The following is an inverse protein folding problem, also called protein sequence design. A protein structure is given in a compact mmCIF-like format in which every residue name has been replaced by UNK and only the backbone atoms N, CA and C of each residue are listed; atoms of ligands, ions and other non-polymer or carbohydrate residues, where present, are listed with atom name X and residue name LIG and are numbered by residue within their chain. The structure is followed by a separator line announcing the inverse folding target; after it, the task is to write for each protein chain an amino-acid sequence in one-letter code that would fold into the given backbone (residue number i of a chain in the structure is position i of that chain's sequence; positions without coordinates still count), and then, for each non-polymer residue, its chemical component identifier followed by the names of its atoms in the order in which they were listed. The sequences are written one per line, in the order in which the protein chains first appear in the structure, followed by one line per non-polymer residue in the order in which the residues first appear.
data_IF_704815467322
#
_entry.id   IF_704815467322
#
_cell.length_a   1.000
_cell.length_b   1.000
_cell.length_c   1.000
_cell.angle_alpha   90.00
_cell.angle_beta   90.00
_cell.angle_gamma   90.00
#
_symmetry.space_group_name_H-M   'P 1'
#
loop_
_entity.id
_entity.type
_entity.pdbx_description
1 polymer ?
#
# COMPACT_ATOMS: atom_id res chain seq x y z
N UNK A 1 -11.02 -4.28 -7.81
CA UNK A 1 -10.98 -3.33 -8.30
C UNK A 1 -9.87 -2.59 -9.05
N UNK A 2 -10.02 -1.81 -9.92
CA UNK A 2 -9.78 -1.33 -10.97
C UNK A 2 -8.83 -0.26 -10.69
N UNK A 3 -7.85 0.08 -11.05
CA UNK A 3 -7.12 1.26 -10.91
C UNK A 3 -7.96 2.81 -10.90
N UNK A 4 -8.40 2.58 -12.04
CA UNK A 4 -9.74 3.87 -11.54
C UNK A 4 -11.08 4.09 -10.56
N UNK A 5 -11.04 2.88 -9.96
CA UNK A 5 -11.55 2.75 -8.84
C UNK A 5 -11.13 3.27 -7.87
N UNK A 6 -9.50 2.29 -7.19
CA UNK A 6 -8.98 3.26 -6.06
C UNK A 6 -8.54 4.35 -6.13
N UNK A 7 -8.10 4.70 -7.39
CA UNK A 7 -7.46 6.34 -6.74
C UNK A 7 -9.29 7.34 -7.03
N UNK A 8 -10.56 6.96 -7.18
CA UNK A 8 -11.61 7.48 -7.19
C UNK A 8 -11.86 7.34 -5.58
N UNK A 9 -11.36 6.39 -4.97
CA UNK A 9 -11.66 6.05 -3.40
C UNK A 9 -10.99 7.35 -2.69
N UNK A 10 -9.19 7.03 -3.09
CA UNK A 10 -8.12 8.05 -2.54
C UNK A 10 -8.38 9.40 -2.79
N UNK A 11 -8.97 9.44 -3.95
CA UNK A 11 -9.50 10.97 -3.79
C UNK A 11 -10.77 11.70 -3.27
N UNK A 12 -11.21 10.71 -2.93
CA UNK A 12 -12.58 10.90 -2.44
C UNK A 12 -12.28 11.51 -0.52
N UNK A 13 -11.95 10.54 0.29
CA UNK A 13 -11.28 10.30 1.26
C UNK A 13 -10.05 11.11 1.85
N UNK A 14 -9.26 11.43 0.90
CA UNK A 14 -8.09 12.04 1.01
C UNK A 14 -7.29 12.05 1.95
N UNK A 15 -7.20 10.96 2.82
CA UNK A 15 -6.52 10.41 3.69
C UNK A 15 -6.04 9.22 3.43
N UNK A 16 -4.31 8.78 4.04
CA UNK A 16 -3.90 7.51 3.54
C UNK A 16 -3.24 7.25 5.49
N UNK A 17 -3.74 6.15 5.88
CA UNK A 17 -3.34 6.08 7.25
C UNK A 17 -1.67 4.71 6.90
N UNK A 18 -0.61 5.38 7.50
CA UNK A 18 0.68 4.66 7.48
C UNK A 18 0.90 3.75 8.38
N UNK A 19 1.43 2.30 8.34
CA UNK A 19 1.04 1.50 9.30
C UNK A 19 2.61 1.12 8.98
N UNK A 20 3.44 1.46 10.40
CA UNK A 20 5.03 1.11 10.50
C UNK A 20 4.97 0.35 11.44
N UNK A 21 5.37 -0.74 11.13
CA UNK A 21 5.89 -1.46 12.49
C UNK A 21 5.29 -2.13 13.28
N UNK A 22 3.58 -2.06 12.92
CA UNK A 22 2.83 -2.96 13.48
C UNK A 22 2.87 -4.44 13.21
N UNK A 23 3.23 -5.02 14.41
CA UNK A 23 3.09 -6.29 14.56
C UNK A 23 2.26 -7.46 14.32
N UNK A 24 2.05 -8.24 13.84
CA UNK A 24 1.03 -9.01 13.44
C UNK A 24 0.00 -9.10 13.98
N UNK A 25 0.26 -9.48 15.86
CA UNK A 25 -0.93 -9.54 16.56
C UNK A 25 -1.73 -8.24 17.20
N UNK A 26 -1.10 -6.86 16.51
CA UNK A 26 -1.84 -5.82 16.93
C UNK A 26 -2.48 -5.39 15.81
N UNK A 27 -2.75 -6.00 14.41
CA UNK A 27 -3.37 -5.78 12.95
C UNK A 27 -4.32 -5.49 13.02
N UNK A 28 -5.33 -6.91 13.74
CA UNK A 28 -6.88 -6.39 14.13
C UNK A 28 -7.27 -5.53 14.89
N UNK A 29 -6.89 -4.68 15.79
CA UNK A 29 -7.26 -4.09 16.96
C UNK A 29 -6.57 -2.25 16.16
N UNK A 30 -5.56 -2.19 15.37
CA UNK A 30 -5.39 -1.26 15.42
C UNK A 30 -6.27 -0.90 13.93
N UNK A 31 -6.43 -1.98 12.80
CA UNK A 31 -7.15 -1.54 12.08
C UNK A 31 -8.48 -1.41 11.91
N UNK A 32 -8.93 -2.06 12.85
CA UNK A 32 -10.58 -2.13 13.86
C UNK A 32 -10.88 -0.61 13.75
N UNK A 33 -9.75 0.34 15.07
CA UNK A 33 -9.64 1.24 15.46
C UNK A 33 -10.15 2.05 14.42
N UNK A 34 -9.03 2.17 13.28
CA UNK A 34 -8.93 3.10 11.94
C UNK A 34 -10.04 3.00 11.72
N UNK A 35 -10.87 2.10 11.07
CA UNK A 35 -12.05 1.70 9.98
C UNK A 35 -13.69 2.54 11.43
N UNK A 36 -12.94 1.94 12.21
CA UNK A 36 -14.07 3.18 13.57
C UNK A 36 -14.26 4.63 13.64
N UNK A 37 -13.08 5.31 13.67
CA UNK A 37 -12.74 6.12 12.92
C UNK A 37 -13.08 6.61 11.62
N UNK A 38 -13.51 6.42 10.82
CA UNK A 38 -13.70 6.97 9.61
C UNK A 38 -12.50 6.10 8.28
N UNK A 39 -11.47 5.61 8.74
CA UNK A 39 -9.80 5.50 7.91
C UNK A 39 -10.77 4.54 6.66
N UNK A 40 -10.51 4.89 5.15
CA UNK A 40 -11.05 3.84 4.35
C UNK A 40 -9.59 3.60 3.33
N UNK A 41 -8.32 4.15 4.12
CA UNK A 41 -7.29 3.79 2.72
C UNK A 41 -6.48 3.72 3.97
N UNK A 42 -5.62 2.43 3.64
CA UNK A 42 -4.33 2.18 4.52
C UNK A 42 -3.38 1.56 3.92
N UNK A 43 -2.22 1.70 4.30
CA UNK A 43 -1.13 0.91 3.77
C UNK A 43 0.36 0.67 4.56
N UNK A 44 0.70 -0.82 4.45
CA UNK A 44 1.53 -1.44 5.74
C UNK A 44 3.09 -1.07 4.87
N UNK A 45 4.37 -0.58 5.40
CA UNK A 45 4.84 0.14 5.16
C UNK A 45 6.11 -1.17 4.68
N UNK A 46 7.10 -1.50 4.33
CA UNK A 46 8.23 -2.32 4.08
C UNK A 46 9.32 -1.75 5.31
N UNK A 47 10.01 -2.91 6.21
CA UNK A 47 10.70 -2.25 7.20
C UNK A 47 12.32 -3.26 6.52
N UNK A 48 13.12 -2.57 5.93
CA UNK A 48 14.15 -2.63 4.98
C UNK A 48 15.17 -3.05 5.71
N UNK A 49 15.28 -2.68 7.45
CA UNK A 49 16.40 -3.68 8.18
C UNK A 49 15.91 -4.66 8.74
N UNK A 50 15.25 -5.12 8.48
CA UNK A 50 14.70 -6.97 8.54
C UNK A 50 14.52 -7.83 7.00
N UNK A 51 15.38 -8.70 7.12
CA UNK A 51 15.77 -9.61 5.64
C UNK A 51 14.14 -10.43 5.63
N UNK A 52 13.30 -10.51 6.43
CA UNK A 52 11.81 -11.08 5.93
C UNK A 52 11.23 -10.02 5.77
N UNK A 53 11.42 -8.85 5.10
CA UNK A 53 10.30 -7.14 5.16
C UNK A 53 9.35 -8.08 4.17
N UNK A 54 9.66 -8.74 2.86
CA UNK A 54 8.44 -8.61 2.00
C UNK A 54 7.39 -10.04 2.41
N UNK A 55 8.00 -11.50 3.02
CA UNK A 55 7.05 -12.08 3.61
C UNK A 55 6.00 -11.63 4.67
N UNK A 56 7.11 -10.68 5.62
CA UNK A 56 6.15 -10.02 6.80
C UNK A 56 5.19 -9.35 6.16
N UNK A 57 5.27 -8.32 5.55
CA UNK A 57 4.11 -7.30 5.26
C UNK A 57 3.37 -7.93 4.22
N UNK A 58 3.35 -8.82 3.38
CA UNK A 58 2.49 -9.95 2.55
C UNK A 58 1.49 -10.13 3.48
N UNK A 59 1.95 -10.66 4.68
CA UNK A 59 1.36 -11.21 5.16
C UNK A 59 0.28 -10.74 5.79
N UNK A 60 0.73 -9.30 6.48
CA UNK A 60 0.07 -8.40 6.88
C UNK A 60 -1.40 -8.00 6.09
N UNK A 61 -0.81 -7.57 4.77
CA UNK A 61 -1.68 -7.00 3.76
C UNK A 61 -2.77 -8.19 3.48
N UNK A 62 -2.25 -9.83 3.47
CA UNK A 62 -3.23 -10.66 3.38
C UNK A 62 -4.17 -11.08 4.00
N UNK A 63 -3.92 -10.65 5.46
CA UNK A 63 -4.49 -10.77 6.72
C UNK A 63 -5.43 -9.60 6.53
N UNK A 64 -5.29 -8.31 6.18
CA UNK A 64 -6.01 -7.53 6.05
C UNK A 64 -6.91 -7.21 5.25
N UNK A 65 -6.75 -7.33 4.41
CA UNK A 65 -7.86 -7.93 2.92
C UNK A 65 -8.60 -8.90 2.96
N UNK A 66 -8.21 -10.29 3.79
CA UNK A 66 -9.15 -11.11 3.84
C UNK A 66 -10.40 -10.81 4.56
N UNK A 67 -9.82 -9.97 5.91
CA UNK A 67 -10.57 -9.80 6.86
C UNK A 67 -11.31 -8.02 6.62
N UNK A 68 -10.58 -7.61 6.16
CA UNK A 68 -11.44 -5.53 6.50
C UNK A 68 -11.81 -5.46 4.57
N UNK A 69 -10.88 -6.28 3.44
CA UNK A 69 -11.09 -6.08 2.40
C UNK A 69 -12.49 -5.28 1.68
N UNK A 70 -13.33 -5.46 2.59
CA UNK A 70 -14.81 -4.89 2.16
C UNK A 70 -14.98 -3.36 2.64
N UNK A 71 -14.16 -3.24 3.28
CA UNK A 71 -14.79 -1.97 4.64
C UNK A 71 -13.16 -0.96 4.46
N UNK A 72 -12.28 -1.39 3.89
CA UNK A 72 -10.67 -0.65 3.76
C UNK A 72 -9.79 -0.94 2.18
N UNK A 73 -9.01 -0.03 1.50
CA UNK A 73 -8.29 -0.02 0.81
C UNK A 73 -7.32 -0.62 1.48
N UNK A 74 -6.35 -1.52 0.99
CA UNK A 74 -4.78 -2.09 1.73
C UNK A 74 -3.64 -1.88 0.38
N UNK A 75 -2.52 -0.64 0.61
CA UNK A 75 -1.15 -1.09 0.05
C UNK A 75 -0.43 -0.95 0.49
N UNK A 76 0.82 -1.15 -0.07
CA UNK A 76 2.30 -1.18 0.35
C UNK A 76 2.50 -0.07 0.26
N UNK A 77 3.57 0.31 1.61
CA UNK A 77 4.85 1.65 1.28
C UNK A 77 5.65 1.71 1.51
N UNK A 78 6.77 2.40 1.59
CA UNK A 78 8.44 2.34 0.79
C UNK A 78 8.62 0.85 0.09
N UNK A 79 7.71 0.88 -0.81
CA UNK A 79 8.08 0.21 -2.39
C UNK A 79 9.28 0.57 -3.27
N UNK A 80 10.11 -0.53 -2.94
CA UNK A 80 11.54 -0.06 -3.42
C UNK A 80 12.08 -1.01 -5.09
N UNK A 81 11.35 -1.79 -4.81
CA UNK A 81 11.72 -2.61 -5.90
C UNK A 81 10.43 -3.63 -6.60
N UNK A 82 10.76 -3.98 -8.02
CA UNK A 82 9.29 -4.58 -8.40
C UNK A 82 9.08 -5.71 -7.74
N UNK A 83 9.83 -6.54 -6.74
CA UNK A 83 10.09 -7.81 -6.08
C UNK A 83 8.89 -7.19 -4.85
N UNK A 84 8.82 -6.30 -4.40
CA UNK A 84 8.04 -5.58 -3.48
C UNK A 84 7.18 -5.85 -3.85
N UNK A 85 6.50 -4.94 -5.02
CA UNK A 85 5.16 -4.74 -5.52
C UNK A 85 4.56 -5.92 -6.08
N UNK A 86 5.59 -6.92 -6.58
CA UNK A 86 4.44 -8.02 -6.55
C UNK A 86 4.12 -8.97 -5.95
N UNK A 87 5.28 -9.01 -4.68
CA UNK A 87 4.68 -9.62 -3.46
C UNK A 87 3.40 -8.97 -3.03
N UNK A 88 3.14 -7.41 -3.01
CA UNK A 88 2.39 -6.87 -2.20
C UNK A 88 0.94 -7.45 -2.90
N UNK A 89 0.72 -7.22 -4.41
CA UNK A 89 -0.28 -7.32 -5.35
C UNK A 89 -0.48 -8.70 -5.27
N UNK A 90 0.38 -9.65 -4.94
CA UNK A 90 -0.58 -11.16 -4.74
C UNK A 90 -1.02 -11.57 -3.22
N UNK A 91 -0.61 -10.62 -2.50
CA UNK A 91 -1.04 -10.13 -1.24
C UNK A 91 -2.94 -9.38 -1.55
N UNK A 92 -2.65 -9.01 -2.56
CA UNK A 92 -3.70 -8.21 -2.78
C UNK A 92 -4.22 -6.75 -2.65
N UNK A 93 -2.58 -6.33 -2.43
CA UNK A 93 -2.91 -4.64 -2.34
C UNK A 93 -2.97 -4.00 -3.65
N UNK A 94 -4.14 -3.09 -3.45
CA UNK A 94 -4.27 -1.86 -4.69
C UNK A 94 -3.80 -0.78 -4.89
N UNK A 95 -2.84 -0.32 -4.06
CA UNK A 95 -1.88 0.95 -3.84
C UNK A 95 -0.60 0.57 -3.73
N UNK A 96 0.51 1.47 -4.11
CA UNK A 96 2.04 1.53 -4.14
C UNK A 96 2.26 2.59 -3.76
N UNK A 97 3.22 2.90 -2.38
CA UNK A 97 3.45 4.43 -2.17
C UNK A 97 5.34 3.98 -2.34
N UNK A 98 5.62 4.37 -2.55
CA UNK A 98 7.35 4.50 -2.70
C UNK A 98 7.81 6.38 -2.49
N UNK A 99 8.77 5.76 -1.89
CA UNK A 99 9.74 7.53 -1.35
C UNK A 99 10.26 7.98 -2.51
N UNK A 100 10.65 7.57 -3.83
CA UNK A 100 11.12 8.29 -4.94
C UNK A 100 10.28 7.98 -5.97
N UNK A 101 11.20 8.43 -6.71
CA UNK A 101 10.33 8.03 -8.70
C UNK A 101 11.77 7.02 -8.99
N UNK A 102 10.84 5.85 -9.11
CA UNK A 102 11.81 4.75 -9.70
C UNK A 102 10.80 4.34 -10.68
N UNK A 103 11.77 4.18 -12.20
CA UNK A 103 10.73 3.88 -13.52
C UNK A 103 10.17 2.57 -13.29
N UNK A 104 11.02 1.07 -12.89
CA UNK A 104 10.60 0.58 -12.78
C UNK A 104 9.74 -0.35 -11.91
N UNK A 105 9.38 0.78 -10.70
CA UNK A 105 8.52 0.22 -9.61
C UNK A 105 6.94 1.09 -10.39
N UNK A 106 7.05 1.91 -10.90
CA UNK A 106 6.07 2.93 -11.30
C UNK A 106 5.41 1.80 -12.33
N UNK A 107 6.55 1.55 -13.53
CA UNK A 107 5.50 0.85 -14.75
C UNK A 107 5.04 -0.56 -14.26
N UNK A 108 5.71 -1.40 -13.50
CA UNK A 108 5.36 -2.34 -12.73
C UNK A 108 4.16 -2.34 -11.80
N UNK A 109 3.70 -1.32 -11.20
CA UNK A 109 2.03 -1.19 -9.85
C UNK A 109 1.07 -1.16 -11.43
N UNK A 110 1.60 -0.12 -12.38
CA UNK A 110 0.54 0.13 -13.63
C UNK A 110 0.48 -1.17 -14.66
N UNK A 111 1.16 -1.73 -14.59
CA UNK A 111 0.99 -3.42 -15.10
C UNK A 111 0.00 -4.06 -14.51
N UNK A 112 -0.11 -4.26 -13.26
CA UNK A 112 -0.76 -5.00 -12.14
C UNK A 112 -2.03 -4.07 -11.79
N UNK A 113 -2.85 -3.00 -12.42
CA UNK A 113 -3.43 -2.24 -12.34
C UNK A 113 -3.60 -1.17 -11.00
N UNK A 114 -2.57 -1.29 -10.26
CA UNK A 114 -2.08 -0.46 -8.89
C UNK A 114 -2.22 0.97 -9.15
N UNK A 115 -3.01 1.21 -8.06
CA UNK A 115 -2.32 3.11 -8.04
C UNK A 115 -0.76 3.13 -7.50
N UNK A 116 -0.52 3.86 -8.32
CA UNK A 116 1.20 4.02 -7.94
C UNK A 116 1.25 5.66 -7.21
N UNK A 117 1.51 5.92 -6.17
CA UNK A 117 1.88 7.23 -5.21
C UNK A 117 3.55 7.22 -5.08
N UNK A 118 4.12 7.66 -6.09
CA UNK A 118 5.47 8.23 -5.79
C UNK A 118 5.96 9.46 -5.36
N UNK A 119 7.03 9.50 -4.29
CA UNK A 119 6.86 10.54 -3.75
C UNK A 119 8.14 11.48 -4.69
N UNK A 120 8.39 12.59 -5.01
CA UNK A 120 9.27 13.52 -5.99
C UNK A 120 9.58 14.48 -5.74
N UNK A 121 10.72 15.03 -5.63
CA UNK A 121 11.79 15.94 -5.33
C UNK A 121 11.34 17.30 -6.07
N UNK A 122 10.40 16.83 -7.24
CA UNK A 122 10.35 18.21 -7.97
C UNK A 122 9.02 17.73 -8.67
N UNK A 123 8.61 18.67 -9.32
CA UNK A 123 7.47 18.70 -10.19
C UNK A 123 7.39 17.92 -11.78
N UNK A 124 8.64 18.25 -12.17
CA UNK A 124 9.19 17.46 -13.34
C UNK A 124 8.92 15.90 -13.29
N UNK A 125 9.85 15.45 -12.40
CA UNK A 125 9.47 13.74 -11.60
C UNK A 125 8.27 13.27 -11.28
N UNK A 126 7.20 14.21 -10.78
CA UNK A 126 5.85 13.75 -10.31
C UNK A 126 4.86 13.22 -11.50
N UNK A 127 5.37 14.04 -12.84
CA UNK A 127 4.78 13.12 -14.10
C UNK A 127 4.87 12.30 -15.11
N UNK A 128 5.66 11.43 -14.22
CA UNK A 128 6.09 9.89 -14.91
C UNK A 128 4.87 8.98 -14.75
#
# INVERSE_FOLDING_TARGET
MTHQEVLSVIKKEKLVAILRGVPMDRIDGVVSALIAGGVRVLEFTFDHDNADCIAQNAAKIRHTVEHYGDKVLVGCGTALTVEEVDAAHDAGACLVISPNVDAAVIARAKELDMVSMPGALTDRKSVV
#
